data_IF_680424129241
#
_entry.id   IF_680424129241
#
_cell.length_a   1.000
_cell.length_b   1.000
_cell.length_c   1.000
_cell.angle_alpha   90.00
_cell.angle_beta   90.00
_cell.angle_gamma   90.00
#
_symmetry.space_group_name_H-M   'P 1'
#
loop_
_entity.id
_entity.type
_entity.pdbx_description
1 polymer ?
#
# COMPACT_ATOMS: atom_id res chain seq x y z
N UNK A 1 -10.57 -17.90 17.74
CA UNK A 1 -9.21 -17.17 17.83
C UNK A 1 -8.66 -17.48 16.14
N UNK A 2 -7.78 -16.40 15.03
CA UNK A 2 -7.37 -16.51 14.28
C UNK A 2 -6.07 -16.74 14.24
N UNK A 3 -5.17 -17.33 13.85
CA UNK A 3 -3.79 -17.25 13.50
C UNK A 3 -3.70 -17.77 12.33
N UNK A 4 -2.14 -17.71 11.99
CA UNK A 4 -1.27 -18.55 11.00
C UNK A 4 -0.08 -19.33 12.07
N UNK A 5 0.14 -20.34 11.50
CA UNK A 5 0.79 -21.53 11.48
C UNK A 5 1.79 -21.09 10.51
N UNK A 6 3.33 -20.62 10.59
CA UNK A 6 4.37 -21.09 10.01
C UNK A 6 5.04 -22.18 10.59
N UNK A 7 4.81 -23.16 11.28
CA UNK A 7 5.61 -23.95 11.51
C UNK A 7 6.80 -24.02 12.42
N UNK A 8 7.91 -25.08 12.88
CA UNK A 8 8.53 -24.50 13.20
C UNK A 8 9.72 -23.99 13.26
N UNK A 9 10.02 -22.93 13.62
CA UNK A 9 11.17 -22.07 13.57
C UNK A 9 11.52 -21.23 11.78
N UNK A 10 10.09 -20.82 11.95
CA UNK A 10 9.86 -20.20 10.22
C UNK A 10 10.89 -19.12 10.01
N UNK A 11 11.33 -19.62 8.97
CA UNK A 11 12.37 -18.42 8.14
C UNK A 11 11.79 -17.81 7.13
N UNK A 12 11.72 -16.22 6.89
CA UNK A 12 11.28 -15.60 5.67
C UNK A 12 9.32 -15.75 5.78
N UNK A 13 9.08 -16.15 6.94
CA UNK A 13 7.86 -16.64 6.56
C UNK A 13 6.94 -15.32 6.71
N UNK A 14 5.45 -14.62 5.45
CA UNK A 14 5.06 -13.84 5.08
C UNK A 14 3.77 -13.77 5.39
N UNK A 15 2.25 -13.16 5.38
CA UNK A 15 1.26 -13.06 5.49
C UNK A 15 0.48 -12.16 5.22
N UNK A 16 -0.85 -12.25 4.32
CA UNK A 16 -1.48 -11.38 3.74
C UNK A 16 -2.96 -11.48 4.21
N UNK A 17 -3.72 -10.75 4.26
CA UNK A 17 -5.01 -11.11 4.68
C UNK A 17 -6.04 -9.89 4.21
N UNK A 18 -7.32 -10.04 3.98
CA UNK A 18 -8.36 -9.61 3.92
C UNK A 18 -9.16 -9.76 4.59
N UNK A 19 -10.26 -8.37 5.16
CA UNK A 19 -11.15 -8.45 6.10
C UNK A 19 -12.70 -7.94 5.00
N UNK A 20 -13.49 -9.10 5.13
CA UNK A 20 -14.57 -8.79 4.53
C UNK A 20 -16.08 -8.37 5.10
N UNK A 21 -15.53 -6.96 5.92
CA UNK A 21 -17.03 -7.12 7.06
C UNK A 21 -18.51 -7.33 6.13
N UNK A 22 -19.41 -7.68 6.85
CA UNK A 22 -20.68 -7.71 6.23
C UNK A 22 -21.17 -8.98 4.66
N UNK A 23 -20.33 -9.80 4.94
CA UNK A 23 -20.33 -10.44 3.51
C UNK A 23 -20.42 -12.44 3.97
N UNK A 24 -21.23 -12.91 3.50
CA UNK A 24 -21.39 -14.29 3.62
C UNK A 24 -20.69 -15.02 3.60
N UNK A 25 -20.44 -16.40 3.76
CA UNK A 25 -19.57 -17.60 3.31
C UNK A 25 -19.49 -18.10 1.76
N UNK A 26 -20.23 -17.62 0.79
CA UNK A 26 -20.15 -17.98 -0.52
C UNK A 26 -19.57 -16.71 -1.18
N UNK A 27 -20.19 -15.34 -0.15
CA UNK A 27 -19.27 -14.37 -1.19
C UNK A 27 -18.10 -14.00 -1.09
N UNK A 28 -17.64 -14.46 0.27
CA UNK A 28 -15.85 -14.49 0.45
C UNK A 28 -15.46 -15.39 0.02
N UNK A 29 -15.76 -16.56 -0.10
CA UNK A 29 -15.23 -17.66 -1.40
C UNK A 29 -15.01 -17.57 -2.48
N UNK A 30 -15.82 -16.78 -2.89
CA UNK A 30 -16.40 -15.73 -4.55
C UNK A 30 -15.20 -15.10 -4.64
N UNK A 31 -14.85 -13.75 -3.80
CA UNK A 31 -14.00 -13.24 -3.55
C UNK A 31 -12.63 -13.67 -3.82
N UNK A 32 -12.01 -14.47 -3.06
CA UNK A 32 -10.90 -15.08 -2.40
C UNK A 32 -10.35 -16.02 -3.72
N UNK A 33 -11.94 -16.16 -4.93
CA UNK A 33 -11.27 -16.94 -6.31
C UNK A 33 -10.80 -16.08 -6.89
N UNK A 34 -11.36 -14.87 -7.05
CA UNK A 34 -11.08 -13.56 -7.77
C UNK A 34 -11.12 -12.20 -7.20
N UNK A 35 -9.87 -12.42 -6.34
CA UNK A 35 -9.64 -10.98 -5.44
C UNK A 35 -9.52 -9.66 -6.56
N UNK A 36 -10.24 -8.44 -6.13
CA UNK A 36 -9.63 -7.25 -6.77
C UNK A 36 -8.28 -6.70 -6.61
N UNK A 37 -7.57 -7.35 -5.47
CA UNK A 37 -6.38 -7.05 -4.28
C UNK A 37 -5.26 -7.20 -5.05
N UNK A 38 -4.25 -6.94 -5.11
CA UNK A 38 -2.89 -7.19 -5.54
C UNK A 38 -2.09 -7.03 -5.20
N UNK A 39 -1.19 -7.71 -4.01
CA UNK A 39 -0.15 -7.55 -3.60
C UNK A 39 1.14 -7.44 -4.66
N UNK A 40 1.68 -5.79 -3.94
CA UNK A 40 2.77 -5.29 -5.07
C UNK A 40 3.94 -5.37 -4.25
N UNK A 41 4.06 -5.65 -3.43
CA UNK A 41 5.07 -6.02 -2.14
C UNK A 41 4.96 -6.25 -0.55
N UNK A 42 5.45 -7.13 -0.07
CA UNK A 42 5.24 -7.85 0.91
C UNK A 42 6.72 -8.24 1.67
N UNK A 43 7.31 -6.83 2.22
CA UNK A 43 8.86 -7.14 2.97
C UNK A 43 8.98 -6.54 4.17
N UNK A 44 9.72 -6.58 4.82
CA UNK A 44 10.15 -5.98 6.36
C UNK A 44 9.67 -4.23 6.02
N UNK A 45 10.55 -4.03 4.86
CA UNK A 45 10.53 -2.68 4.59
C UNK A 45 9.39 -1.81 3.71
N UNK A 46 8.74 -2.62 2.99
CA UNK A 46 8.02 -2.05 2.70
C UNK A 46 6.44 -2.89 2.26
N UNK A 47 5.05 -2.40 2.50
CA UNK A 47 4.07 -3.21 2.09
C UNK A 47 3.33 -2.53 0.84
N UNK A 48 2.67 -3.13 -0.32
CA UNK A 48 2.22 -2.72 -0.78
C UNK A 48 0.67 -3.40 -1.93
N UNK A 49 -0.32 -2.66 -1.77
CA UNK A 49 -1.66 -3.31 -2.36
C UNK A 49 -1.95 -2.15 -3.25
N UNK A 50 -2.44 -2.95 -4.27
CA UNK A 50 -3.09 -2.43 -5.47
C UNK A 50 -4.86 -3.20 -5.11
N UNK A 51 -6.08 -1.89 -4.90
CA UNK A 51 -6.92 -2.19 -5.20
C UNK A 51 -7.65 -2.40 -6.48
N UNK A 52 -8.23 -2.88 -7.67
CA UNK A 52 -8.11 -3.02 -9.08
C UNK A 52 -9.68 -2.28 -9.75
N UNK A 53 -10.51 -2.19 -8.66
CA UNK A 53 -11.68 -1.98 -9.02
C UNK A 53 -11.99 -0.42 -7.99
N UNK A 54 -11.54 -0.14 -7.21
CA UNK A 54 -11.14 1.69 -6.65
C UNK A 54 -10.05 2.34 -7.19
N UNK A 55 -8.90 1.91 -7.89
CA UNK A 55 -8.17 2.33 -8.56
C UNK A 55 -7.31 2.55 -7.51
N UNK A 56 -7.23 2.52 -6.17
CA UNK A 56 -6.50 2.63 -5.05
C UNK A 56 -5.09 2.01 -4.76
N UNK A 57 -3.71 2.59 -5.04
CA UNK A 57 -2.49 1.72 -4.74
C UNK A 57 -2.24 2.39 -3.08
N UNK A 58 -2.46 1.51 -1.68
CA UNK A 58 -1.45 1.86 -0.61
C UNK A 58 -0.32 1.32 -0.36
N UNK A 59 0.33 2.02 0.10
CA UNK A 59 2.11 1.91 0.14
C UNK A 59 2.17 2.13 1.60
N UNK A 60 2.90 1.15 2.23
CA UNK A 60 3.67 1.73 3.47
C UNK A 60 5.14 1.21 3.64
N UNK A 61 6.01 2.32 3.28
CA UNK A 61 7.37 2.32 3.80
C UNK A 61 7.78 2.47 5.07
N UNK A 62 8.47 1.48 5.40
CA UNK A 62 9.46 1.78 6.71
C UNK A 62 10.80 1.67 6.80
N UNK A 63 11.17 1.77 5.87
CA UNK A 63 12.29 2.52 5.50
C UNK A 63 12.67 3.57 4.27
N UNK A 64 13.54 4.75 4.13
CA UNK A 64 13.76 5.32 2.45
C UNK A 64 13.89 4.03 1.39
N UNK A 65 13.48 4.28 0.42
CA UNK A 65 13.51 3.53 -0.68
C UNK A 65 13.73 3.94 -2.21
N UNK A 66 14.96 4.53 -2.35
CA UNK A 66 15.39 4.57 -3.89
C UNK A 66 15.23 3.56 -5.18
N UNK A 67 14.54 2.72 -4.80
CA UNK A 67 13.94 1.74 -4.98
C UNK A 67 12.25 1.88 -5.61
N UNK A 68 12.07 2.48 -6.46
CA UNK A 68 10.68 2.58 -7.14
C UNK A 68 10.00 1.24 -6.83
N UNK A 69 8.24 1.55 -5.79
CA UNK A 69 7.24 0.13 -5.56
C UNK A 69 5.86 0.85 -6.33
N UNK A 70 5.55 0.42 -7.36
CA UNK A 70 4.62 0.79 -7.45
C UNK A 70 4.69 2.20 -8.20
N UNK A 71 5.75 2.29 -8.93
CA UNK A 71 6.02 3.12 -9.21
C UNK A 71 6.50 4.81 -8.33
N UNK A 72 6.61 4.41 -7.42
CA UNK A 72 6.59 5.75 -5.78
C UNK A 72 8.34 5.01 -4.99
N UNK A 73 8.89 5.93 -5.26
CA UNK A 73 10.36 6.27 -4.26
C UNK A 73 9.60 7.20 -3.02
N UNK A 74 10.63 7.15 -1.82
CA UNK A 74 10.64 8.07 -0.54
C UNK A 74 11.45 8.19 -0.26
N UNK A 75 12.36 9.27 0.38
CA UNK A 75 13.22 9.89 1.41
C UNK A 75 13.39 9.37 2.37
N UNK A 76 11.73 9.26 3.40
CA UNK A 76 12.29 9.17 4.58
C UNK A 76 10.97 7.91 4.87
N UNK A 77 10.63 6.74 5.81
CA UNK A 77 9.02 6.38 5.80
C UNK A 77 8.12 7.26 5.90
N UNK A 78 7.01 6.42 4.88
CA UNK A 78 5.82 6.81 4.44
C UNK A 78 4.86 5.78 4.20
N UNK A 79 4.00 6.43 4.79
CA UNK A 79 2.72 5.61 4.58
C UNK A 79 2.05 6.55 3.33
N UNK A 80 1.53 6.17 1.93
CA UNK A 80 1.23 6.61 0.53
C UNK A 80 -0.08 5.80 0.55
N UNK A 81 -0.95 6.98 -0.13
CA UNK A 81 -1.97 6.41 -1.40
C UNK A 81 -2.33 6.86 -1.89
N UNK A 82 -2.23 6.28 -3.41
CA UNK A 82 -2.69 6.95 -4.67
C UNK A 82 -4.03 6.35 -5.04
N UNK A 83 -5.16 7.49 -5.52
CA UNK A 83 -6.09 7.08 -6.13
C UNK A 83 -5.92 7.98 -7.49
N UNK A 84 -6.28 7.22 -8.68
CA UNK A 84 -6.27 7.49 -10.20
C UNK A 84 -7.52 7.46 -10.90
N UNK A 85 -8.03 8.51 -10.87
CA UNK A 85 -8.94 8.47 -11.53
C UNK A 85 -9.38 9.80 -13.48
N UNK A 86 -10.52 9.59 -13.59
CA UNK A 86 -10.50 10.32 -14.99
C UNK A 86 -9.76 11.90 -15.02
N UNK A 87 -9.98 12.40 -13.68
CA UNK A 87 -9.83 13.85 -12.84
C UNK A 87 -8.57 13.76 -12.83
N UNK A 88 -7.88 13.02 -12.81
CA UNK A 88 -6.20 12.54 -12.07
C UNK A 88 -5.89 11.58 -11.48
N UNK A 89 -4.60 12.35 -11.10
CA UNK A 89 -3.52 11.27 -9.36
C UNK A 89 -3.67 12.08 -8.51
N UNK A 90 -4.68 11.73 -7.07
CA UNK A 90 -4.46 12.24 -6.03
C UNK A 90 -3.77 11.34 -5.02
N UNK A 91 -2.78 11.86 -4.38
CA UNK A 91 -1.96 11.12 -2.96
C UNK A 91 -1.77 11.61 -1.90
N UNK A 92 -2.32 10.64 -0.83
CA UNK A 92 -2.16 11.43 0.65
C UNK A 92 -1.11 10.46 1.01
N UNK A 93 -0.13 11.16 1.85
CA UNK A 93 1.26 11.03 2.20
C UNK A 93 1.03 10.90 4.23
N UNK A 94 1.24 10.40 4.80
CA UNK A 94 1.29 10.17 6.30
C UNK A 94 2.69 9.83 6.81
N UNK A 95 2.92 10.36 8.07
CA UNK A 95 4.83 9.64 8.95
C UNK A 95 3.51 8.18 9.34
N UNK A 96 4.02 7.23 9.57
CA UNK A 96 3.45 5.75 9.83
C UNK A 96 4.62 5.91 10.91
N UNK A 97 5.57 6.45 11.57
CA UNK A 97 6.06 6.46 12.50
C UNK A 97 5.79 7.47 13.71
N UNK A 98 5.81 8.53 13.09
CA UNK A 98 5.16 9.71 13.90
C UNK A 98 6.26 10.60 14.34
N UNK A 99 7.15 10.34 14.07
CA UNK A 99 8.54 10.80 14.78
C UNK A 99 9.67 12.17 13.78
N UNK A 100 9.09 11.96 12.33
CA UNK A 100 9.64 13.06 11.45
C UNK A 100 9.25 14.64 11.83
N UNK A 101 10.65 15.25 12.00
CA UNK A 101 9.69 16.54 12.46
C UNK A 101 10.41 17.22 11.24
N UNK A 102 10.80 16.77 9.84
CA UNK A 102 10.91 17.20 8.43
C UNK A 102 10.03 17.14 7.51
N UNK A 103 10.43 17.14 6.15
CA UNK A 103 9.62 16.84 4.84
C UNK A 103 9.71 15.46 4.20
N UNK A 104 8.65 14.94 3.71
CA UNK A 104 8.75 13.03 3.42
C UNK A 104 8.74 13.88 2.05
N UNK A 105 10.02 13.48 1.02
CA UNK A 105 9.69 13.54 -0.31
C UNK A 105 9.25 12.29 -1.11
N UNK A 106 8.14 12.78 -1.90
CA UNK A 106 7.97 11.37 -2.73
C UNK A 106 8.26 11.78 -4.52
N UNK A 107 8.63 10.55 -4.92
CA UNK A 107 9.53 10.51 -6.08
C UNK A 107 8.20 9.24 -7.06
N UNK A 108 7.23 10.11 -7.99
CA UNK A 108 7.22 9.18 -9.05
C UNK A 108 7.71 9.15 -10.33
N UNK A 109 7.80 7.57 -10.79
CA UNK A 109 8.49 7.49 -12.06
C UNK A 109 8.09 7.56 -13.22
N UNK A 110 7.12 8.79 -13.26
CA UNK A 110 6.28 9.11 -14.36
C UNK A 110 6.03 10.81 -14.28
N UNK A 111 5.86 11.40 -15.39
CA UNK A 111 5.29 12.49 -15.69
C UNK A 111 4.12 12.92 -15.08
N UNK A 112 4.18 14.14 -14.06
CA UNK A 112 2.98 14.16 -13.48
C UNK A 112 2.85 15.79 -13.69
N UNK A 113 1.52 16.08 -13.66
CA UNK A 113 1.11 17.99 -14.08
C UNK A 113 1.50 18.73 -12.49
N UNK A 114 1.37 19.92 -12.92
CA UNK A 114 1.13 20.60 -11.43
C UNK A 114 0.29 20.39 -10.43
N UNK A 115 -0.05 19.88 -9.33
CA UNK A 115 -0.32 19.88 -7.97
C UNK A 115 -1.81 21.15 -8.29
N UNK A 116 -2.97 20.96 -8.57
CA UNK A 116 -4.46 21.90 -8.44
C UNK A 116 -4.46 21.99 -6.55
N UNK A 117 -4.35 21.27 -5.85
CA UNK A 117 -4.57 21.49 -4.22
C UNK A 117 -3.44 20.92 -3.84
N UNK A 118 -2.61 21.47 -2.37
CA UNK A 118 -1.41 21.04 -1.72
C UNK A 118 -1.66 21.10 -0.67
N UNK A 119 -2.02 20.41 0.38
CA UNK A 119 -2.33 20.57 1.87
C UNK A 119 -0.49 20.80 2.55
N UNK A 120 -0.39 21.64 3.22
CA UNK A 120 1.24 21.50 4.22
C UNK A 120 1.02 19.99 5.19
#
# INVERSE_FOLDING_TARGET
SLCYDHGRTPWDAAYAYILLPNRSAAQTAAYSAAPDAEILANTPQVQAVHFKNAAVTGLNFWQPSANPVAGVSVDAPASVTMREDEEGLTIGVSDPTQLNTGKIRITLDRAVGKPVEENP
#
